data_IF_669620535340
#
_entry.id   IF_669620535340
#
_cell.length_a   1.000
_cell.length_b   1.000
_cell.length_c   1.000
_cell.angle_alpha   90.00
_cell.angle_beta   90.00
_cell.angle_gamma   90.00
#
_symmetry.space_group_name_H-M   'P 1'
#
loop_
_entity.id
_entity.type
_entity.pdbx_description
1 polymer ?
#
# COMPACT_ATOMS: atom_id res chain seq x y z
N UNK A 1 -29.74 22.20 -28.04
CA UNK A 1 -29.76 20.72 -28.57
C UNK A 1 -28.49 20.83 -29.67
N UNK A 2 -27.13 20.27 -29.10
CA UNK A 2 -26.14 20.48 -29.74
C UNK A 2 -26.27 18.84 -30.71
N UNK A 3 -26.56 19.08 -32.33
CA UNK A 3 -26.54 17.86 -33.21
C UNK A 3 -25.09 17.31 -33.20
N UNK A 4 -24.74 16.41 -32.63
CA UNK A 4 -23.59 15.60 -32.86
C UNK A 4 -23.65 14.65 -33.91
N UNK A 5 -23.51 14.89 -35.52
CA UNK A 5 -23.93 13.99 -36.11
C UNK A 5 -22.75 12.79 -36.51
N UNK A 6 -21.47 12.82 -35.66
CA UNK A 6 -20.61 11.55 -35.86
C UNK A 6 -20.59 10.63 -35.14
N UNK A 7 -21.80 10.21 -34.40
CA UNK A 7 -22.76 9.21 -33.68
C UNK A 7 -21.12 8.53 -32.70
N UNK A 8 -20.18 9.26 -32.14
CA UNK A 8 -19.08 8.63 -31.57
C UNK A 8 -19.36 8.55 -30.00
N UNK A 9 -19.18 7.37 -29.30
CA UNK A 9 -19.63 7.53 -27.85
C UNK A 9 -18.18 6.87 -27.14
N UNK A 10 -17.86 7.84 -26.31
CA UNK A 10 -16.73 7.07 -24.98
C UNK A 10 -17.19 6.93 -24.06
N UNK A 11 -17.17 5.82 -24.06
CA UNK A 11 -17.27 5.04 -22.22
C UNK A 11 -15.91 5.10 -21.35
N UNK A 12 -15.90 5.13 -20.44
CA UNK A 12 -14.94 5.38 -19.33
C UNK A 12 -15.55 3.93 -17.99
N UNK A 13 -14.64 3.31 -18.03
CA UNK A 13 -15.01 2.13 -16.60
C UNK A 13 -13.75 2.21 -15.87
N UNK A 14 -14.02 2.62 -14.63
CA UNK A 14 -12.81 1.82 -13.35
C UNK A 14 -12.78 0.50 -13.55
N UNK A 15 -11.62 0.12 -13.59
CA UNK A 15 -11.32 -1.63 -13.75
C UNK A 15 -10.52 -2.02 -11.99
N UNK A 16 -9.96 -1.12 -11.50
CA UNK A 16 -9.06 -1.52 -10.12
C UNK A 16 -8.59 -0.49 -9.57
N UNK A 17 -8.83 -0.78 -8.23
CA UNK A 17 -8.46 0.93 -7.43
C UNK A 17 -7.34 -0.53 -6.45
N UNK A 18 -6.05 -0.32 -6.39
CA UNK A 18 -5.70 -0.74 -4.98
C UNK A 18 -4.21 -0.02 -4.49
N UNK A 19 -4.79 0.01 -3.00
CA UNK A 19 -3.17 0.11 -2.07
C UNK A 19 -2.84 -0.84 -1.45
N UNK A 20 -1.17 -1.08 -1.70
CA UNK A 20 -0.60 -1.89 -0.76
C UNK A 20 0.27 -1.06 -0.21
N UNK A 21 0.27 -1.76 0.96
CA UNK A 21 1.18 -1.40 2.03
C UNK A 21 2.60 -2.33 2.24
N UNK A 22 3.27 -1.85 1.99
CA UNK A 22 5.12 -2.69 2.21
C UNK A 22 5.33 -2.99 3.71
N UNK A 23 6.79 -3.44 4.21
CA UNK A 23 6.88 -3.55 4.89
C UNK A 23 7.64 -2.15 5.89
N UNK A 24 6.64 -2.05 7.12
CA UNK A 24 7.53 -0.77 8.18
C UNK A 24 8.80 -0.84 8.28
N UNK A 25 9.84 0.43 8.19
CA UNK A 25 11.19 0.95 8.59
C UNK A 25 10.76 2.00 9.20
N UNK A 26 11.80 1.57 9.88
CA UNK A 26 12.12 3.02 10.81
C UNK A 26 13.71 3.62 10.17
N UNK A 27 14.06 4.53 9.92
CA UNK A 27 15.16 5.31 9.53
C UNK A 27 16.43 5.33 10.29
N UNK A 28 16.22 5.68 11.71
CA UNK A 28 16.93 5.75 12.99
C UNK A 28 16.41 4.62 14.07
N UNK A 29 17.43 4.57 14.82
CA UNK A 29 16.57 3.65 16.17
C UNK A 29 15.47 4.26 17.30
N UNK A 30 15.77 5.75 17.25
CA UNK A 30 14.16 6.46 18.05
C UNK A 30 13.49 6.89 16.90
N UNK A 31 13.39 6.94 15.67
CA UNK A 31 12.60 7.69 14.50
C UNK A 31 11.12 6.99 14.53
N UNK A 32 10.49 7.80 14.15
CA UNK A 32 8.74 6.96 13.42
C UNK A 32 8.88 5.91 12.84
N UNK A 33 8.35 4.97 12.87
CA UNK A 33 8.00 4.27 12.34
C UNK A 33 6.94 4.41 10.66
N UNK A 34 7.99 4.38 9.68
CA UNK A 34 7.19 4.57 8.06
C UNK A 34 6.94 3.58 7.77
N UNK A 35 6.31 3.49 6.66
CA UNK A 35 5.81 2.44 5.29
C UNK A 35 5.68 2.87 4.13
N UNK A 36 5.93 2.38 3.15
CA UNK A 36 6.06 2.53 1.48
C UNK A 36 4.64 1.78 1.40
N UNK A 37 3.92 2.94 0.85
CA UNK A 37 2.75 3.00 0.56
C UNK A 37 2.37 2.64 -0.95
N UNK A 38 1.70 1.76 -2.06
CA UNK A 38 2.07 1.88 -3.61
C UNK A 38 0.01 1.99 -3.72
N UNK A 39 -0.03 3.09 -4.44
CA UNK A 39 -1.91 3.18 -4.89
C UNK A 39 -1.29 3.09 -6.30
N UNK A 40 -2.08 2.48 -6.65
CA UNK A 40 -2.68 1.75 -8.37
C UNK A 40 -4.07 1.63 -8.59
N UNK A 41 -3.89 2.49 -9.98
CA UNK A 41 -5.76 3.09 -10.54
C UNK A 41 -5.44 2.15 -11.66
N UNK A 42 -6.64 1.73 -12.31
CA UNK A 42 -6.54 1.20 -13.41
C UNK A 42 -8.00 1.39 -14.14
N UNK A 43 -7.89 2.33 -15.13
CA UNK A 43 -8.86 2.30 -16.28
C UNK A 43 -9.09 1.91 -17.42
N UNK A 44 -10.26 1.72 -17.90
CA UNK A 44 -10.86 1.01 -19.03
C UNK A 44 -11.46 2.43 -19.88
N UNK A 45 -11.06 2.73 -21.01
CA UNK A 45 -11.93 3.33 -21.84
C UNK A 45 -12.30 2.46 -23.16
N UNK A 46 -13.33 3.14 -23.68
CA UNK A 46 -13.69 2.33 -25.13
C UNK A 46 -14.65 3.45 -25.49
N UNK A 47 -14.20 3.76 -26.85
CA UNK A 47 -14.97 4.34 -28.22
C UNK A 47 -15.39 3.59 -29.15
N UNK A 48 -16.65 3.79 -29.13
CA UNK A 48 -17.34 3.09 -30.08
C UNK A 48 -18.72 3.82 -30.80
N UNK A 49 -19.09 3.06 -32.03
CA UNK A 49 -20.03 4.15 -33.46
C UNK A 49 -22.04 3.67 -32.27
N UNK A 50 -22.02 4.64 -31.90
CA UNK A 50 -23.55 4.67 -31.46
C UNK A 50 -24.49 4.11 -32.31
N UNK A 51 -24.71 4.01 -34.01
CA UNK A 51 -25.02 3.28 -34.57
C UNK A 51 -25.16 1.65 -35.29
N UNK A 52 -23.79 1.31 -34.99
CA UNK A 52 -23.45 0.19 -35.21
C UNK A 52 -22.50 -0.83 -34.13
N UNK A 53 -22.68 -0.07 -32.87
CA UNK A 53 -21.51 -0.56 -31.62
C UNK A 53 -20.43 -1.38 -32.41
N UNK A 54 -20.00 -0.88 -33.22
CA UNK A 54 -18.32 -1.35 -33.68
C UNK A 54 -17.64 -0.56 -32.88
N UNK A 55 -17.03 -1.36 -31.69
CA UNK A 55 -15.39 -0.23 -30.96
C UNK A 55 -14.12 -0.07 -31.77
N UNK A 56 -14.16 1.15 -31.76
CA UNK A 56 -13.26 1.80 -32.93
C UNK A 56 -12.06 2.35 -32.00
N UNK A 57 -12.15 1.85 -30.57
CA UNK A 57 -11.10 2.31 -29.85
C UNK A 57 -10.71 1.50 -28.43
N UNK A 58 -9.86 0.93 -27.90
CA UNK A 58 -10.30 0.14 -26.36
C UNK A 58 -8.86 0.38 -26.07
N UNK A 59 -8.76 0.65 -24.71
CA UNK A 59 -7.46 0.56 -23.77
C UNK A 59 -7.79 0.77 -22.51
N UNK A 60 -6.36 0.25 -22.18
CA UNK A 60 -6.24 -0.02 -20.33
C UNK A 60 -5.59 0.73 -20.41
N UNK A 61 -5.85 1.29 -18.96
CA UNK A 61 -4.40 2.44 -18.47
C UNK A 61 -4.09 2.54 -17.00
N UNK A 62 -3.41 2.25 -16.49
CA UNK A 62 -2.94 2.12 -15.73
C UNK A 62 -1.79 3.07 -15.12
N UNK A 63 -2.29 3.50 -13.96
CA UNK A 63 -1.32 4.72 -13.12
C UNK A 63 -0.77 4.04 -11.88
N UNK A 64 0.69 4.29 -11.30
CA UNK A 64 1.44 3.64 -10.03
C UNK A 64 1.87 5.35 -9.36
N UNK A 65 1.21 5.25 -8.16
CA UNK A 65 2.04 6.34 -7.64
C UNK A 65 2.51 5.48 -6.40
N UNK A 66 3.90 6.06 -6.02
CA UNK A 66 4.67 5.15 -4.82
C UNK A 66 5.04 5.76 -3.58
N UNK A 67 4.65 6.42 -2.41
CA UNK A 67 4.99 7.16 -1.32
C UNK A 67 5.28 6.42 0.10
N UNK A 68 5.67 7.57 0.43
CA UNK A 68 6.22 6.94 1.79
C UNK A 68 5.03 7.31 2.92
N UNK A 69 4.46 7.45 3.93
CA UNK A 69 3.74 7.66 4.80
C UNK A 69 3.94 6.70 6.38
N UNK A 70 3.66 7.70 7.15
CA UNK A 70 4.21 7.21 9.13
C UNK A 70 2.95 6.41 9.18
N UNK A 71 3.49 5.10 9.81
CA UNK A 71 2.78 4.30 10.09
C UNK A 71 1.35 4.50 10.80
N UNK A 72 1.60 5.31 11.72
CA UNK A 72 0.55 5.94 12.72
C UNK A 72 -0.46 6.24 12.18
N UNK A 73 -0.39 7.05 10.81
CA UNK A 73 -1.34 8.13 10.18
C UNK A 73 -1.92 6.97 9.01
N UNK A 74 -1.67 6.19 8.87
CA UNK A 74 -2.81 5.11 8.17
C UNK A 74 -4.39 4.83 8.50
N UNK A 75 -4.14 5.27 9.47
CA UNK A 75 -6.10 5.03 9.93
C UNK A 75 -6.38 5.92 9.88
N UNK A 76 -5.63 7.50 9.25
CA UNK A 76 -6.35 8.55 9.79
C UNK A 76 -6.58 9.09 8.35
N UNK A 77 -5.15 8.15 7.04
CA UNK A 77 -5.59 7.82 5.45
C UNK A 77 -6.68 7.20 5.10
N UNK A 78 -6.95 6.23 6.04
CA UNK A 78 -8.03 4.81 4.90
C UNK A 78 -8.64 5.34 5.81
N UNK A 79 -9.99 5.92 5.02
CA UNK A 79 -12.02 6.39 5.44
C UNK A 79 -12.30 4.92 5.61
N UNK A 80 -12.90 4.55 6.77
CA UNK A 80 -13.82 3.27 6.84
C UNK A 80 -15.14 3.23 6.18
N UNK A 81 -15.27 4.02 5.30
CA UNK A 81 -16.77 4.10 4.53
C UNK A 81 -16.66 3.95 3.28
N UNK A 82 -15.08 4.20 2.75
CA UNK A 82 -14.29 3.93 1.42
C UNK A 82 -13.95 2.53 1.24
N UNK A 83 -14.28 1.73 0.86
CA UNK A 83 -13.51 0.23 1.07
C UNK A 83 -12.03 0.11 0.30
N UNK A 84 -12.62 0.87 -1.20
CA UNK A 84 -11.31 0.77 -1.97
C UNK A 84 -10.24 1.74 -1.26
N UNK A 85 -10.00 2.57 -0.45
CA UNK A 85 -8.87 3.27 0.41
C UNK A 85 -8.58 2.90 1.18
N UNK A 86 -8.84 0.93 1.34
CA UNK A 86 -8.70 -0.24 2.78
C UNK A 86 -7.28 -0.52 1.87
N UNK A 87 -5.93 -0.49 2.31
CA UNK A 87 -5.01 -1.12 1.82
C UNK A 87 -4.65 -2.63 2.18
N UNK A 88 -4.23 -3.28 1.66
CA UNK A 88 -3.68 -5.06 1.90
C UNK A 88 -2.89 -4.94 2.34
N UNK A 89 -2.77 -5.09 3.91
CA UNK A 89 -1.29 -5.12 4.36
C UNK A 89 -0.90 -6.43 4.39
N UNK A 90 0.39 -6.45 4.40
CA UNK A 90 1.08 -7.71 4.52
C UNK A 90 1.55 -7.90 6.27
N UNK A 91 0.56 -8.53 6.50
CA UNK A 91 0.98 -8.74 8.04
C UNK A 91 2.13 -9.82 8.39
N UNK A 92 3.34 -9.17 8.80
CA UNK A 92 4.56 -10.08 9.38
C UNK A 92 5.62 -9.06 10.07
N UNK A 93 4.97 -8.81 11.43
CA UNK A 93 5.73 -7.22 12.43
C UNK A 93 5.54 -7.36 13.57
N UNK A 94 4.47 -8.02 14.26
CA UNK A 94 4.54 -8.07 15.75
C UNK A 94 6.16 -8.60 16.42
N UNK A 95 6.48 -9.89 15.70
CA UNK A 95 7.37 -10.53 16.37
C UNK A 95 9.18 -10.31 16.40
N UNK A 96 9.47 -8.47 15.25
CA UNK A 96 10.38 -8.02 15.35
C UNK A 96 10.26 -6.90 16.50
N UNK A 97 9.03 -6.49 16.58
CA UNK A 97 8.98 -5.38 17.58
C UNK A 97 9.30 -5.39 19.07
N UNK A 98 8.88 -7.32 19.35
CA UNK A 98 8.89 -7.73 20.75
C UNK A 98 10.36 -8.55 21.43
N UNK A 99 10.76 -9.48 19.86
CA UNK A 99 11.89 -10.51 20.11
C UNK A 99 13.05 -9.67 20.77
N UNK A 100 13.31 -8.22 19.28
CA UNK A 100 14.80 -7.44 19.52
C UNK A 100 15.03 -6.96 21.05
N UNK A 101 13.87 -6.91 21.36
CA UNK A 101 14.27 -5.97 23.51
C UNK A 101 14.54 -7.71 24.02
N UNK A 102 13.70 -8.95 23.62
CA UNK A 102 14.01 -9.75 24.60
C UNK A 102 15.37 -10.55 24.47
N UNK A 103 15.37 -10.51 23.48
CA UNK A 103 17.00 -11.35 22.78
C UNK A 103 18.01 -10.29 23.23
N UNK A 104 17.87 -8.58 23.47
CA UNK A 104 18.85 -8.03 23.95
C UNK A 104 18.75 -8.08 25.44
N UNK A 105 18.10 -8.54 26.15
CA UNK A 105 17.96 -8.70 27.76
C UNK A 105 18.58 -9.68 27.99
N UNK A 106 18.14 -10.96 27.27
CA UNK A 106 18.44 -12.05 27.60
C UNK A 106 19.60 -12.53 27.18
N UNK A 107 20.63 -12.13 26.09
CA UNK A 107 22.16 -11.42 25.68
C UNK A 107 23.02 -11.21 27.24
N UNK A 108 22.16 -10.03 27.88
CA UNK A 108 22.88 -9.39 28.70
C UNK A 108 22.40 -9.91 29.86
N UNK A 109 21.63 -10.56 30.06
CA UNK A 109 22.01 -11.39 31.17
C UNK A 109 22.62 -12.91 31.47
N UNK A 110 22.77 -13.52 30.63
CA UNK A 110 23.69 -14.87 30.19
C UNK A 110 25.22 -14.32 30.33
N UNK A 111 25.71 -13.17 29.91
CA UNK A 111 27.01 -12.65 29.63
C UNK A 111 27.35 -12.09 30.88
N UNK A 112 26.17 -11.63 31.87
CA UNK A 112 26.55 -11.14 33.47
C UNK A 112 27.06 -12.77 33.86
N UNK A 113 26.09 -13.29 33.71
CA UNK A 113 25.87 -15.04 34.21
C UNK A 113 27.32 -15.94 34.28
N UNK A 114 27.68 -15.53 33.29
CA UNK A 114 29.09 -15.98 32.32
C UNK A 114 30.25 -15.58 33.32
N UNK A 115 30.18 -14.10 33.20
CA UNK A 115 30.93 -13.75 33.40
C UNK A 115 31.23 -13.51 34.90
N UNK A 116 30.23 -13.79 36.12
CA UNK A 116 30.47 -13.96 37.40
C UNK A 116 30.46 -15.56 37.34
N UNK A 117 30.20 -16.58 37.09
CA UNK A 117 30.39 -18.07 37.00
C UNK A 117 32.07 -18.72 36.78
N UNK A 118 32.05 -17.77 35.95
CA UNK A 118 34.14 -18.39 35.33
C UNK A 118 34.78 -17.75 35.92
N UNK A 119 34.60 -16.60 36.31
CA UNK A 119 35.72 -15.27 37.16
C UNK A 119 35.65 -16.10 39.01
N UNK A 120 34.98 -16.72 39.16
CA UNK A 120 34.40 -17.12 41.18
C UNK A 120 35.28 -18.76 40.82
#
# INVERSE_FOLDING_TARGET
MVNDSSGIVFELFPLAFRVLYGEPFRESFLSERLIRRTVTLSLAGKIYRKFTGEVMFSNEQTWENVDTVKWSDIQHIESPMVEFSRGISTTQDWYDSYLEPIVIISTAAVVIFLFFTIRS
#
